data_IF_150984878120
#
_entry.id   IF_150984878120
#
_cell.length_a   1.000
_cell.length_b   1.000
_cell.length_c   1.000
_cell.angle_alpha   90.00
_cell.angle_beta   90.00
_cell.angle_gamma   90.00
#
_symmetry.space_group_name_H-M   'P 1'
#
loop_
_entity.id
_entity.type
_entity.pdbx_description
1 polymer ?
#
# COMPACT_ATOMS: atom_id res chain seq x y z
N UNK A 1 -50.31 5.97 15.62
CA UNK A 1 -49.05 6.35 14.79
C UNK A 1 -47.84 5.20 15.32
N UNK A 2 -47.68 4.06 14.94
CA UNK A 2 -46.76 3.09 15.31
C UNK A 2 -45.35 3.63 14.31
N UNK A 3 -44.35 3.91 15.13
CA UNK A 3 -42.90 4.14 14.95
C UNK A 3 -42.58 2.78 13.85
N UNK A 4 -42.33 2.56 12.91
CA UNK A 4 -41.37 1.51 12.26
C UNK A 4 -39.91 1.79 12.67
N UNK A 5 -39.20 0.86 13.84
CA UNK A 5 -38.45 0.32 14.18
C UNK A 5 -37.20 0.03 12.92
N UNK A 6 -36.87 0.87 11.95
CA UNK A 6 -35.92 0.14 11.06
C UNK A 6 -34.93 -0.96 11.57
N UNK A 7 -35.72 -2.62 11.39
CA UNK A 7 -34.84 -3.48 11.57
C UNK A 7 -32.97 -3.61 10.79
N UNK A 8 -32.52 -2.99 11.11
CA UNK A 8 -30.96 -2.91 10.27
C UNK A 8 -30.90 -5.00 9.87
N UNK A 9 -30.96 -4.51 8.06
CA UNK A 9 -30.74 -5.24 7.42
C UNK A 9 -29.58 -6.12 7.94
N UNK A 10 -29.29 -7.62 8.44
CA UNK A 10 -28.13 -7.94 8.43
C UNK A 10 -26.75 -7.64 8.23
N UNK A 11 -25.29 -7.43 8.85
CA UNK A 11 -24.54 -6.96 8.00
C UNK A 11 -24.15 -7.94 6.82
N UNK A 12 -23.51 -7.38 5.88
CA UNK A 12 -23.61 -7.96 4.58
C UNK A 12 -22.31 -8.70 4.76
N UNK A 13 -21.88 -10.09 4.79
CA UNK A 13 -20.76 -10.44 4.85
C UNK A 13 -19.36 -9.94 4.75
N UNK A 14 -18.96 -9.10 3.49
CA UNK A 14 -18.11 -8.07 3.42
C UNK A 14 -17.73 -7.39 4.75
N UNK A 15 -18.95 -6.29 4.53
CA UNK A 15 -19.02 -5.68 5.88
C UNK A 15 -18.43 -6.04 7.30
N UNK A 16 -18.86 -7.36 7.38
CA UNK A 16 -18.32 -7.75 8.99
C UNK A 16 -17.15 -8.60 8.57
N UNK A 17 -16.64 -8.77 7.35
CA UNK A 17 -14.92 -8.87 7.30
C UNK A 17 -14.13 -7.50 6.91
N UNK A 18 -14.66 -6.53 6.90
CA UNK A 18 -14.16 -5.33 6.91
C UNK A 18 -13.82 -4.89 8.44
N UNK A 19 -15.03 -5.01 9.17
CA UNK A 19 -14.89 -4.82 10.23
C UNK A 19 -13.94 -5.38 11.11
N UNK A 20 -13.68 -6.75 11.13
CA UNK A 20 -12.93 -7.74 11.63
C UNK A 20 -11.51 -7.50 11.11
N UNK A 21 -11.70 -7.29 9.58
CA UNK A 21 -9.99 -6.86 9.89
C UNK A 21 -9.44 -5.59 10.24
N UNK A 22 -10.60 -4.60 9.92
CA UNK A 22 -10.02 -3.34 10.57
C UNK A 22 -9.91 -3.53 12.37
N UNK A 23 -10.49 -3.97 13.10
CA UNK A 23 -9.73 -3.57 14.78
C UNK A 23 -9.06 -4.87 14.80
N UNK A 24 -8.72 -5.80 13.63
CA UNK A 24 -7.51 -6.60 14.24
C UNK A 24 -6.24 -5.54 13.22
N UNK A 25 -5.89 -4.66 12.50
CA UNK A 25 -4.89 -4.32 11.72
C UNK A 25 -4.62 -3.32 13.05
N UNK A 26 -5.86 -2.07 13.15
CA UNK A 26 -5.53 -1.10 14.05
C UNK A 26 -5.05 -1.37 15.59
N UNK A 27 -5.80 -2.83 15.74
CA UNK A 27 -4.75 -3.28 17.04
C UNK A 27 -3.53 -3.26 16.71
N UNK A 28 -3.06 -3.99 15.85
CA UNK A 28 -1.51 -4.46 15.65
C UNK A 28 -0.42 -3.49 15.52
N UNK A 29 -0.69 -2.56 14.37
CA UNK A 29 -0.43 -1.52 14.11
C UNK A 29 -0.43 0.14 14.83
N UNK A 30 -1.14 -0.46 16.25
CA UNK A 30 -0.82 0.63 17.17
C UNK A 30 0.41 0.76 17.57
N UNK A 31 0.92 1.92 17.53
CA UNK A 31 2.81 2.13 17.78
C UNK A 31 3.43 1.79 16.43
N UNK A 32 2.95 1.01 15.83
CA UNK A 32 3.92 0.41 14.55
C UNK A 32 4.04 0.94 13.71
N UNK A 33 2.55 1.56 12.71
CA UNK A 33 2.51 2.39 11.81
C UNK A 33 3.54 3.48 11.71
N UNK A 34 4.09 4.37 10.63
CA UNK A 34 4.33 5.50 10.15
C UNK A 34 3.33 6.49 10.64
N UNK A 35 3.40 7.49 11.07
CA UNK A 35 3.18 8.67 11.59
C UNK A 35 1.83 8.97 10.31
N UNK A 36 2.46 9.49 8.83
CA UNK A 36 1.87 9.42 7.60
C UNK A 36 0.75 8.64 7.40
N UNK A 37 0.44 7.11 7.39
CA UNK A 37 -0.24 6.26 7.87
C UNK A 37 -1.43 6.84 8.74
N UNK A 38 -1.51 6.70 10.50
CA UNK A 38 -1.94 7.49 11.20
C UNK A 38 -2.84 8.23 10.57
N UNK A 39 -2.35 9.31 10.59
CA UNK A 39 -2.66 10.93 10.15
C UNK A 39 -3.39 10.72 8.44
N UNK A 40 -3.19 9.89 7.67
CA UNK A 40 -4.19 9.72 6.47
C UNK A 40 -5.29 8.97 6.55
N UNK A 41 -5.46 7.95 7.55
CA UNK A 41 -6.29 7.04 8.33
C UNK A 41 -7.39 8.39 8.99
N UNK A 42 -6.74 8.75 9.87
CA UNK A 42 -7.33 10.13 10.30
C UNK A 42 -8.24 11.08 9.40
N UNK A 43 -7.50 11.62 8.93
CA UNK A 43 -8.33 12.36 7.67
C UNK A 43 -8.85 12.09 6.86
N UNK A 44 -9.52 10.42 6.08
CA UNK A 44 -10.00 10.06 5.18
C UNK A 44 -11.26 9.59 6.58
N UNK A 45 -11.03 9.98 7.75
CA UNK A 45 -12.27 9.23 8.45
C UNK A 45 -12.66 7.57 8.19
N UNK A 46 -11.65 7.21 7.93
CA UNK A 46 -12.34 5.61 7.76
C UNK A 46 -12.44 4.72 8.86
N UNK A 47 -13.51 4.39 8.97
CA UNK A 47 -14.02 3.69 10.16
C UNK A 47 -14.36 2.04 9.81
N UNK A 48 -14.83 1.47 11.40
CA UNK A 48 -14.95 -0.03 11.24
C UNK A 48 -16.25 -0.47 10.87
N UNK A 49 -17.19 0.77 11.15
CA UNK A 49 -18.66 0.28 10.61
C UNK A 49 -19.12 0.03 9.64
N UNK A 50 -18.40 0.67 8.68
CA UNK A 50 -18.66 0.59 7.02
C UNK A 50 -17.70 0.55 6.16
N UNK A 51 -17.66 -0.29 5.02
CA UNK A 51 -16.60 -0.25 3.95
C UNK A 51 -16.77 1.37 3.35
N UNK A 52 -16.48 1.79 3.35
CA UNK A 52 -16.44 3.42 2.79
C UNK A 52 -16.52 3.58 1.26
N UNK A 53 -17.86 4.63 0.58
CA UNK A 53 -17.56 4.62 -1.04
C UNK A 53 -16.60 5.02 -1.34
N UNK A 54 -15.77 4.60 -2.60
CA UNK A 54 -14.72 4.66 -3.69
C UNK A 54 -14.42 6.25 -3.85
N UNK A 55 -15.57 6.76 -4.38
CA UNK A 55 -15.65 7.78 -5.31
C UNK A 55 -15.67 9.23 -4.18
N UNK A 56 -16.23 8.87 -2.88
CA UNK A 56 -16.00 9.61 -1.93
C UNK A 56 -14.07 9.78 -1.56
N UNK A 57 -14.16 8.77 -1.39
CA UNK A 57 -12.63 8.90 -0.62
C UNK A 57 -11.81 9.80 -2.16
N UNK A 58 -12.03 8.87 -3.33
CA UNK A 58 -11.32 9.52 -4.42
C UNK A 58 -11.44 10.87 -4.75
N UNK A 59 -12.37 11.48 -4.31
CA UNK A 59 -12.94 13.33 -4.33
C UNK A 59 -11.98 13.48 -2.97
N UNK A 60 -11.34 13.24 -2.01
CA UNK A 60 -10.64 13.31 -1.06
C UNK A 60 -9.39 13.42 -0.72
N UNK A 61 -9.14 12.59 -1.29
CA UNK A 61 -7.48 12.31 -2.42
C UNK A 61 -7.03 13.19 -3.14
N UNK A 62 -8.07 13.11 -4.01
CA UNK A 62 -7.48 14.55 -5.12
C UNK A 62 -7.71 15.68 -5.06
N UNK A 63 -8.32 15.95 -3.58
CA UNK A 63 -8.31 17.21 -2.89
C UNK A 63 -7.00 18.01 -2.58
N UNK A 64 -6.27 16.62 -2.17
CA UNK A 64 -5.17 17.09 -1.38
C UNK A 64 -3.73 16.38 -2.23
N UNK A 65 -3.89 15.51 -3.28
CA UNK A 65 -2.51 15.26 -3.62
C UNK A 65 -2.94 15.04 -5.11
N UNK A 66 -4.14 15.35 -5.56
CA UNK A 66 -4.47 15.57 -6.89
C UNK A 66 -4.62 13.71 -7.69
N UNK A 67 -4.39 12.63 -6.81
CA UNK A 67 -4.87 11.56 -7.34
C UNK A 67 -5.77 11.35 -7.18
N UNK A 68 -6.28 10.10 -8.14
CA UNK A 68 -7.59 9.27 -7.81
C UNK A 68 -7.41 8.34 -7.86
N UNK A 69 -9.20 7.37 -7.28
CA UNK A 69 -9.07 6.18 -7.41
C UNK A 69 -9.60 5.47 -8.23
N UNK A 70 -9.34 4.55 -8.98
CA UNK A 70 -9.83 3.93 -10.12
C UNK A 70 -10.45 2.44 -9.68
N UNK A 71 -11.76 2.13 -9.83
CA UNK A 71 -11.90 0.77 -9.33
C UNK A 71 -11.70 -0.17 -10.40
N UNK A 72 -11.68 -1.27 -9.76
CA UNK A 72 -11.16 -2.29 -11.07
C UNK A 72 -11.82 -3.41 -10.30
N UNK A 73 -12.30 -4.52 -11.01
CA UNK A 73 -13.00 -5.76 -10.99
C UNK A 73 -11.77 -6.82 -10.55
N UNK A 74 -10.83 -6.90 -10.55
CA UNK A 74 -9.67 -7.50 -10.21
C UNK A 74 -7.70 -7.12 -10.27
N UNK A 75 -7.29 -7.42 -9.87
CA UNK A 75 -5.66 -7.19 -9.96
C UNK A 75 -5.18 -7.86 -11.21
N UNK A 76 -4.27 -6.93 -12.28
CA UNK A 76 -3.73 -6.93 -13.47
C UNK A 76 -2.17 -7.03 -13.86
N UNK A 77 -1.90 -6.74 -14.82
CA UNK A 77 -0.38 -6.78 -15.13
C UNK A 77 0.39 -5.79 -14.30
N UNK A 78 1.47 -5.82 -14.26
CA UNK A 78 2.16 -4.46 -13.63
C UNK A 78 2.22 -3.49 -15.00
N UNK A 79 2.47 -3.47 -16.13
CA UNK A 79 2.20 -2.60 -17.08
C UNK A 79 1.19 -1.68 -17.13
N UNK A 80 0.12 -2.37 -16.61
CA UNK A 80 -1.43 -1.77 -16.57
C UNK A 80 -1.39 -0.97 -15.33
N UNK A 81 -0.87 -1.13 -14.51
CA UNK A 81 -0.72 -1.07 -12.90
C UNK A 81 0.17 0.42 -12.92
N UNK A 82 0.97 0.19 -13.48
CA UNK A 82 2.48 1.30 -13.51
C UNK A 82 2.21 2.55 -14.92
N UNK A 83 0.85 2.30 -15.97
CA UNK A 83 0.51 3.11 -16.76
C UNK A 83 -0.64 4.29 -15.70
N UNK A 84 -1.57 3.48 -14.91
CA UNK A 84 -2.34 4.23 -13.63
C UNK A 84 -1.14 5.14 -12.82
N UNK A 85 -0.75 4.98 -12.38
CA UNK A 85 0.48 5.66 -11.19
C UNK A 85 0.94 7.08 -12.60
N UNK A 86 1.55 6.40 -13.33
CA UNK A 86 2.07 7.55 -14.36
C UNK A 86 0.67 8.83 -14.59
N UNK A 87 -0.53 8.22 -14.58
CA UNK A 87 -1.48 9.32 -14.56
C UNK A 87 -1.97 9.82 -13.30
N UNK A 88 -1.26 9.41 -12.06
CA UNK A 88 -2.02 10.31 -10.89
C UNK A 88 -3.22 9.23 -10.22
N UNK A 89 -3.74 7.96 -10.61
CA UNK A 89 -4.24 7.28 -10.42
C UNK A 89 -4.01 5.69 -9.73
N UNK A 90 -4.81 5.56 -8.76
CA UNK A 90 -4.34 4.30 -7.86
C UNK A 90 -5.20 3.71 -8.54
N UNK A 91 -5.64 2.13 -9.01
CA UNK A 91 -6.26 0.91 -8.95
C UNK A 91 -6.38 0.68 -7.60
N UNK A 92 -7.99 0.60 -7.43
CA UNK A 92 -8.68 0.00 -6.12
C UNK A 92 -9.74 -1.35 -6.57
N UNK A 93 -8.95 -2.76 -5.88
CA UNK A 93 -10.01 -4.01 -6.66
C UNK A 93 -11.08 -4.07 -5.55
N UNK A 94 -12.10 -4.09 -6.34
CA UNK A 94 -13.83 -3.99 -5.67
C UNK A 94 -14.13 -4.80 -4.56
N UNK A 95 -13.04 -6.80 -4.82
CA UNK A 95 -13.61 -7.41 -3.82
C UNK A 95 -12.83 -7.57 -2.53
N UNK A 96 -13.63 -7.93 -1.64
CA UNK A 96 -12.78 -8.28 -0.20
C UNK A 96 -12.13 -9.46 -0.41
N UNK A 97 -11.70 -9.87 0.41
CA UNK A 97 -10.53 -11.35 0.74
C UNK A 97 -12.34 -12.17 1.34
N UNK A 98 -11.95 -13.41 1.49
CA UNK A 98 -12.51 -14.45 2.44
C UNK A 98 -11.95 -14.60 3.75
N UNK A 99 -12.87 -15.17 4.33
CA UNK A 99 -12.39 -15.68 5.96
C UNK A 99 -11.46 -16.05 6.12
N UNK A 100 -11.03 -17.17 5.24
CA UNK A 100 -9.98 -18.51 5.31
C UNK A 100 -8.41 -17.14 4.78
N UNK A 101 -8.73 -16.16 4.27
CA UNK A 101 -7.58 -15.23 3.67
C UNK A 101 -7.13 -14.28 4.89
N UNK A 102 -7.70 -14.06 6.01
CA UNK A 102 -7.66 -12.69 7.41
C UNK A 102 -6.11 -12.85 7.60
N UNK A 103 -5.15 -13.78 7.75
CA UNK A 103 -4.12 -13.68 7.97
C UNK A 103 -3.35 -13.37 6.90
N UNK A 104 -2.69 -13.57 5.58
CA UNK A 104 -2.46 -13.55 4.76
C UNK A 104 -3.35 -13.66 3.42
N UNK A 105 -3.36 -12.57 2.20
CA UNK A 105 -4.13 -12.91 1.03
C UNK A 105 -2.80 -12.70 -0.30
N UNK A 106 -3.37 -13.79 -1.16
CA UNK A 106 -1.61 -13.54 -1.95
C UNK A 106 -2.24 -12.66 -3.10
N UNK A 107 -3.24 -11.92 -3.28
CA UNK A 107 -3.60 -11.01 -4.07
C UNK A 107 -4.48 -9.94 -3.61
N UNK A 108 -4.15 -9.08 -4.11
CA UNK A 108 -4.43 -7.32 -3.43
C UNK A 108 -5.88 -7.50 -3.10
N UNK A 109 -6.71 -6.97 -2.30
CA UNK A 109 -8.13 -7.39 -2.06
C UNK A 109 -8.53 -5.33 -1.88
N UNK A 110 -9.99 -5.46 -1.70
CA UNK A 110 -10.49 -3.98 -0.83
C UNK A 110 -10.05 -3.42 -0.04
N UNK A 111 -9.90 -4.31 1.38
CA UNK A 111 -9.50 -3.71 2.35
C UNK A 111 -7.45 -3.77 2.46
N UNK A 112 -6.92 -4.53 1.38
CA UNK A 112 -5.45 -3.72 1.14
C UNK A 112 -5.59 -2.31 0.45
N UNK A 113 -6.46 -2.86 -0.61
CA UNK A 113 -6.08 -0.97 -0.61
C UNK A 113 -6.80 0.15 -0.18
N UNK A 114 -7.93 -0.25 0.35
CA UNK A 114 -8.40 1.26 0.99
C UNK A 114 -8.35 1.28 2.24
N UNK A 115 -7.80 0.38 3.10
CA UNK A 115 -7.18 0.45 4.51
C UNK A 115 -5.29 0.40 4.38
N UNK A 116 -4.97 -0.16 3.47
CA UNK A 116 -3.21 0.09 3.12
C UNK A 116 -2.74 0.90 2.30
N UNK A 117 -3.36 0.99 1.66
CA UNK A 117 -2.46 2.28 0.40
C UNK A 117 -3.18 3.58 0.30
N UNK A 118 -4.65 3.78 0.35
CA UNK A 118 -5.39 4.88 0.03
C UNK A 118 -4.94 5.93 1.03
N UNK A 119 -5.09 5.48 3.01
CA UNK A 119 -3.85 6.40 3.52
C UNK A 119 -2.62 7.03 3.46
N UNK A 120 -2.03 6.14 2.86
CA UNK A 120 -0.93 6.88 2.15
C UNK A 120 -0.80 7.48 1.10
N UNK A 121 -1.60 7.57 0.58
CA UNK A 121 -2.26 8.60 -0.49
C UNK A 121 -2.37 9.89 -0.49
N UNK A 122 -2.19 10.29 1.00
CA UNK A 122 -2.89 11.45 1.20
C UNK A 122 -1.17 12.40 1.74
N UNK A 123 0.09 11.57 1.55
CA UNK A 123 1.33 11.91 1.41
C UNK A 123 1.83 12.14 0.30
N UNK A 124 2.52 13.23 0.47
CA UNK A 124 3.19 14.29 -0.75
C UNK A 124 3.95 13.45 -1.43
N UNK A 125 5.02 13.47 -0.23
CA UNK A 125 6.39 12.58 -0.97
C UNK A 125 6.42 11.07 -1.45
N UNK A 126 5.09 10.04 -0.53
CA UNK A 126 4.73 8.82 -1.70
C UNK A 126 4.39 8.54 -2.92
N UNK A 127 3.05 9.83 -2.73
CA UNK A 127 2.78 10.16 -4.24
C UNK A 127 3.15 10.82 -5.13
N UNK A 128 4.15 11.53 -4.99
CA UNK A 128 5.13 11.73 -6.10
C UNK A 128 6.48 10.64 -6.51
N UNK A 129 7.06 10.01 -5.61
CA UNK A 129 7.43 8.95 -5.74
C UNK A 129 6.77 7.92 -6.59
N UNK A 130 5.74 7.54 -6.38
CA UNK A 130 4.67 6.31 -7.14
C UNK A 130 4.10 6.75 -8.69
N UNK A 131 4.00 8.15 -8.93
CA UNK A 131 4.44 9.14 -9.98
C UNK A 131 4.95 8.85 -10.86
N UNK A 132 6.24 9.25 -10.80
CA UNK A 132 7.40 9.20 -11.38
C UNK A 132 8.39 7.78 -11.28
N UNK A 133 7.74 6.93 -10.37
CA UNK A 133 8.39 5.71 -10.58
C UNK A 133 7.02 4.44 -12.05
N UNK A 134 5.88 5.33 -12.08
CA UNK A 134 4.91 5.13 -13.03
C UNK A 134 5.30 5.24 -14.44
N UNK A 135 5.70 6.66 -14.56
CA UNK A 135 6.46 7.42 -15.83
C UNK A 135 7.43 6.33 -16.03
N UNK A 136 8.80 6.51 -14.80
CA UNK A 136 9.77 5.68 -14.90
C UNK A 136 9.55 3.87 -15.29
N UNK A 137 9.05 3.50 -15.81
CA UNK A 137 8.39 2.40 -16.11
C UNK A 137 7.96 2.15 -17.54
N UNK A 138 7.09 3.33 -17.48
CA UNK A 138 6.36 3.41 -19.26
C UNK A 138 7.84 3.74 -20.25
N UNK A 139 8.84 3.90 -19.85
CA UNK A 139 10.07 4.14 -20.53
C UNK A 139 10.49 3.02 -21.34
N UNK A 140 10.94 1.87 -20.49
CA UNK A 140 11.41 0.55 -20.68
C UNK A 140 10.78 0.14 -21.47
N UNK A 141 11.49 -0.39 -22.02
CA UNK A 141 10.65 -1.82 -23.12
C UNK A 141 10.14 -2.84 -22.17
N UNK A 142 9.00 -3.95 -23.03
CA UNK A 142 8.52 -4.83 -22.55
C UNK A 142 9.55 -5.95 -22.07
N UNK A 143 9.32 -6.42 -21.18
CA UNK A 143 9.97 -7.47 -20.65
C UNK A 143 11.50 -7.58 -20.20
N UNK A 144 12.17 -6.08 -20.02
CA UNK A 144 13.51 -5.41 -19.87
C UNK A 144 13.88 -5.83 -18.27
N UNK A 145 14.85 -6.17 -18.08
CA UNK A 145 15.17 -6.07 -16.75
C UNK A 145 15.09 -4.54 -15.81
N UNK A 146 15.27 -3.59 -16.58
CA UNK A 146 14.75 -2.28 -15.64
C UNK A 146 13.14 -2.75 -15.27
N UNK A 147 12.16 -2.99 -16.14
CA UNK A 147 10.87 -3.09 -15.51
C UNK A 147 10.87 -4.42 -14.11
N UNK A 148 11.39 -5.10 -14.33
CA UNK A 148 11.85 -6.05 -12.97
C UNK A 148 11.79 -5.25 -11.50
N UNK A 149 13.26 -4.70 -12.45
CA UNK A 149 13.40 -3.05 -10.95
C UNK A 149 12.83 -2.25 -10.50
N UNK A 150 12.22 -1.87 -11.62
CA UNK A 150 11.10 -1.01 -10.97
C UNK A 150 9.85 -1.85 -10.25
N UNK A 151 9.63 -2.73 -10.65
CA UNK A 151 8.70 -3.62 -9.85
C UNK A 151 9.15 -3.94 -8.73
N UNK A 152 10.82 -4.34 -8.19
CA UNK A 152 11.08 -4.39 -7.22
C UNK A 152 11.39 -3.24 -6.04
N UNK A 153 11.57 -2.44 -6.70
CA UNK A 153 11.40 -0.88 -6.07
C UNK A 153 10.23 -0.79 -5.66
N UNK A 154 9.11 -0.95 -5.79
CA UNK A 154 7.63 -0.78 -5.87
C UNK A 154 7.23 -1.50 -4.31
N UNK A 155 7.60 -2.41 -5.01
CA UNK A 155 7.52 -3.84 -3.89
C UNK A 155 7.87 -3.91 -2.76
N UNK A 156 9.26 -3.50 -2.55
CA UNK A 156 9.95 -3.41 -1.26
C UNK A 156 9.75 -1.79 -0.98
N UNK A 157 9.09 -0.81 -0.99
CA UNK A 157 8.89 0.15 -0.72
C UNK A 157 7.47 0.45 -0.77
N UNK A 158 6.18 0.66 -1.57
CA UNK A 158 5.17 1.35 -1.13
C UNK A 158 3.93 -0.24 -0.74
N UNK A 159 4.58 -1.11 -1.49
CA UNK A 159 4.20 -2.63 -0.84
C UNK A 159 4.84 -3.12 0.70
N UNK A 160 5.84 -3.35 1.02
CA UNK A 160 6.44 -3.58 2.14
C UNK A 160 7.74 -2.64 3.22
N UNK A 161 7.70 -1.29 3.00
CA UNK A 161 8.59 -0.67 3.16
C UNK A 161 8.63 0.04 4.63
N UNK A 162 9.57 -0.01 5.14
CA UNK A 162 9.97 0.36 6.80
C UNK A 162 10.28 1.95 6.80
N UNK A 163 10.31 2.59 7.62
CA UNK A 163 10.71 3.85 8.07
C UNK A 163 11.43 4.04 9.32
N UNK A 164 12.64 4.61 9.15
CA UNK A 164 12.98 4.83 10.76
C UNK A 164 12.27 6.17 11.36
N UNK A 165 11.47 5.96 12.19
CA UNK A 165 11.24 6.89 13.29
C UNK A 165 11.52 7.70 14.67
N UNK A 166 11.83 8.08 15.35
CA UNK A 166 12.60 8.35 16.14
C UNK A 166 13.23 7.26 16.96
N UNK A 167 14.16 6.71 16.33
CA UNK A 167 14.72 5.45 16.86
C UNK A 167 13.93 3.99 16.39
N UNK A 168 12.91 4.32 16.36
CA UNK A 168 11.69 2.82 15.88
C UNK A 168 11.79 2.58 14.76
N UNK A 169 12.17 1.26 14.03
CA UNK A 169 10.95 0.98 12.86
C UNK A 169 9.82 1.30 13.07
N UNK A 170 9.23 1.79 11.57
CA UNK A 170 7.82 2.16 10.86
C UNK A 170 7.31 1.42 9.85
N UNK A 171 6.26 1.02 10.14
CA UNK A 171 5.12 0.26 8.85
C UNK A 171 4.92 1.04 8.46
N UNK A 172 4.69 1.86 6.98
CA UNK A 172 4.16 2.06 5.84
C UNK A 172 3.63 1.47 4.72
N UNK A 173 4.34 0.41 4.13
CA UNK A 173 4.18 -0.25 3.15
C UNK A 173 2.73 -1.34 3.25
N UNK A 174 1.69 -1.35 2.48
CA UNK A 174 0.34 -1.69 2.21
C UNK A 174 0.24 -3.13 2.48
N UNK A 175 1.32 -3.75 2.00
CA UNK A 175 1.16 -5.58 2.16
C UNK A 175 1.09 -5.41 3.81
N UNK A 176 1.96 -5.07 4.35
CA UNK A 176 2.25 -4.91 6.25
C UNK A 176 1.42 -4.10 6.67
N UNK A 177 0.88 -3.33 6.42
CA UNK A 177 -0.55 -2.55 6.91
C UNK A 177 -1.64 -3.24 6.72
N UNK A 178 -1.80 -4.08 5.66
CA UNK A 178 -3.27 -5.12 5.53
C UNK A 178 -3.28 -6.10 5.94
N UNK A 179 -2.15 -6.54 6.23
CA UNK A 179 -1.51 -8.03 6.94
C UNK A 179 -1.30 -8.38 8.12
N UNK A 180 -1.91 -9.12 8.78
CA UNK A 180 -1.30 -9.56 10.34
C UNK A 180 -0.04 -10.40 10.17
N UNK A 181 -0.07 -11.12 9.61
CA UNK A 181 1.07 -12.02 9.13
C UNK A 181 1.98 -11.62 8.78
N UNK A 182 1.95 -10.90 8.04
CA UNK A 182 3.38 -10.27 7.25
C UNK A 182 3.62 -9.26 8.76
N UNK A 183 2.65 -8.41 8.98
CA UNK A 183 3.17 -7.62 10.42
C UNK A 183 3.77 -8.85 11.62
N UNK A 184 3.48 -9.94 12.09
CA UNK A 184 4.02 -10.97 12.95
C UNK A 184 5.68 -11.07 12.34
N UNK A 185 5.66 -11.82 11.17
CA UNK A 185 6.41 -12.56 10.58
C UNK A 185 7.54 -10.76 10.20
N UNK A 186 7.23 -9.85 9.86
CA UNK A 186 8.31 -8.50 9.95
C UNK A 186 9.01 -7.81 11.33
N UNK A 187 8.26 -8.35 12.24
CA UNK A 187 8.34 -7.68 13.63
C UNK A 187 9.31 -9.09 14.46
N UNK A 188 9.22 -10.01 14.07
CA UNK A 188 10.32 -11.32 14.56
C UNK A 188 11.50 -10.90 14.38
N UNK A 189 12.41 -11.18 15.55
CA UNK A 189 13.91 -10.47 15.82
C UNK A 189 14.45 -11.39 14.46
N UNK A 190 14.20 -12.95 14.02
CA UNK A 190 15.05 -13.45 13.06
C UNK A 190 14.97 -12.62 11.82
N UNK A 191 13.91 -12.10 11.52
CA UNK A 191 13.82 -11.71 9.91
C UNK A 191 14.64 -9.99 9.76
N UNK A 192 15.23 -10.39 8.69
CA UNK A 192 16.05 -9.14 8.32
C UNK A 192 15.63 -8.18 8.03
N UNK A 193 16.01 -6.82 8.63
CA UNK A 193 15.52 -5.67 8.60
C UNK A 193 16.85 -4.72 7.61
N UNK A 194 17.10 -4.93 6.81
CA UNK A 194 18.62 -3.88 6.34
C UNK A 194 18.18 -2.61 6.08
N UNK A 195 19.15 -1.64 6.21
CA UNK A 195 18.70 -0.13 5.89
C UNK A 195 18.50 -0.54 4.50
N UNK A 196 17.58 0.39 3.61
CA UNK A 196 17.35 0.69 2.34
C UNK A 196 18.47 1.27 1.39
N UNK A 197 19.36 -0.05 0.13
CA UNK A 197 20.27 0.92 -0.32
C UNK A 197 19.06 0.51 -1.99
N UNK A 198 19.30 1.62 -2.34
CA UNK A 198 18.25 1.15 -3.74
C UNK A 198 19.06 0.29 -5.01
N UNK A 199 20.41 0.34 -5.13
CA UNK A 199 21.51 -0.99 -5.70
C UNK A 199 20.62 -2.29 -5.69
N UNK A 200 20.57 -2.66 -3.92
CA UNK A 200 20.33 -3.96 -3.35
C UNK A 200 18.84 -4.05 -3.64
N UNK A 201 18.01 -2.54 -3.38
CA UNK A 201 16.58 -3.31 -3.73
C UNK A 201 16.56 -3.33 -5.17
N UNK A 202 16.61 -3.13 -6.21
CA UNK A 202 16.94 -3.50 -7.72
C UNK A 202 17.27 -4.73 -7.84
N UNK A 203 18.13 -5.16 -7.14
CA UNK A 203 18.65 -6.92 -7.26
C UNK A 203 18.03 -8.08 -6.60
N UNK A 204 17.25 -7.56 -5.76
CA UNK A 204 16.06 -8.10 -5.00
C UNK A 204 15.07 -8.71 -5.73
N UNK A 205 14.93 -9.88 -5.65
CA UNK A 205 13.84 -10.76 -5.90
C UNK A 205 12.68 -10.40 -5.39
N UNK A 206 11.66 -10.46 -5.90
CA UNK A 206 10.42 -9.84 -5.83
C UNK A 206 9.50 -11.41 -5.02
N UNK A 207 9.34 -11.94 -3.79
CA UNK A 207 8.44 -12.65 -3.56
C UNK A 207 6.60 -12.20 -3.70
N UNK A 208 6.17 -13.17 -3.99
CA UNK A 208 4.65 -12.45 -4.13
C UNK A 208 3.69 -13.69 -3.02
N UNK A 209 4.12 -14.35 -2.84
CA UNK A 209 3.15 -16.25 -2.94
C UNK A 209 3.68 -16.40 -1.43
N UNK A 210 3.90 -16.15 -0.71
CA UNK A 210 4.29 -15.95 0.60
C UNK A 210 5.22 -14.76 1.56
N UNK A 211 5.25 -14.87 2.89
CA UNK A 211 5.70 -13.96 3.36
C UNK A 211 7.65 -13.35 2.93
N UNK A 212 7.96 -12.20 2.87
CA UNK A 212 8.88 -11.37 2.51
C UNK A 212 10.25 -12.06 3.75
N UNK A 213 11.33 -12.46 2.76
CA UNK A 213 12.44 -12.98 3.61
C UNK A 213 13.29 -11.84 3.87
N UNK A 214 12.62 -10.61 3.43
CA UNK A 214 13.38 -9.38 4.18
C UNK A 214 12.66 -7.98 3.69
N UNK A 215 12.91 -7.00 4.85
CA UNK A 215 12.20 -5.53 4.25
C UNK A 215 13.40 -4.76 4.78
N UNK A 216 12.89 -3.67 3.77
CA UNK A 216 14.08 -2.81 3.88
C UNK A 216 13.50 -1.59 4.78
N UNK A 217 14.29 -0.93 5.58
CA UNK A 217 14.06 0.02 6.24
C UNK A 217 14.45 1.64 5.82
N UNK A 218 13.90 2.78 4.99
CA UNK A 218 14.03 3.43 4.94
C UNK A 218 14.72 4.79 6.12
N UNK A 219 16.16 5.30 6.12
CA UNK A 219 16.47 6.03 7.28
C UNK A 219 15.75 7.17 7.33
N UNK A 220 15.16 7.73 6.58
CA UNK A 220 14.53 8.87 6.74
C UNK A 220 13.13 8.60 5.47
N UNK A 221 12.34 9.46 5.63
CA UNK A 221 11.26 9.32 4.89
C UNK A 221 11.34 10.30 2.82
N UNK A 222 12.49 11.29 3.06
CA UNK A 222 12.65 12.15 2.17
C UNK A 222 13.80 11.42 0.91
N UNK A 223 14.26 10.52 2.08
CA UNK A 223 14.98 9.04 0.73
C UNK A 223 13.96 8.12 -0.21
N UNK A 224 12.67 8.64 -0.22
CA UNK A 224 11.82 8.39 -1.40
C UNK A 224 11.81 8.94 -2.35
N UNK A 225 12.25 11.27 -2.35
CA UNK A 225 12.03 11.55 -3.08
C UNK A 225 13.95 11.45 -3.55
N UNK A 226 14.96 11.27 -2.83
CA UNK A 226 16.14 10.67 -3.09
C UNK A 226 16.32 9.62 -4.39
N UNK A 227 15.74 8.67 -3.88
CA UNK A 227 15.32 7.44 -4.66
C UNK A 227 14.76 7.90 -6.25
N UNK A 228 13.84 8.62 -6.57
CA UNK A 228 13.68 9.15 -7.53
C UNK A 228 14.22 9.63 -8.31
N UNK A 229 15.30 10.69 -8.19
CA UNK A 229 16.08 11.44 -8.65
C UNK A 229 17.59 10.03 -9.16
N UNK A 230 17.98 9.27 -8.20
CA UNK A 230 18.88 8.12 -8.33
C UNK A 230 18.19 7.64 -9.44
N UNK A 231 16.93 7.15 -9.69
CA UNK A 231 16.36 6.16 -10.47
C UNK A 231 16.29 6.71 -11.79
N UNK A 232 16.04 7.86 -11.91
CA UNK A 232 15.96 9.05 -13.29
C UNK A 232 17.63 8.71 -14.00
N UNK A 233 18.82 9.21 -12.72
CA UNK A 233 19.85 8.90 -13.26
C UNK A 233 20.59 7.50 -14.31
N UNK A 234 19.89 6.71 -13.42
CA UNK A 234 20.80 5.06 -13.72
C UNK A 234 19.85 4.98 -14.63
N UNK A 235 18.60 5.54 -14.94
CA UNK A 235 18.04 4.55 -16.74
C UNK A 235 18.27 5.65 -17.84
N UNK A 236 18.81 7.37 -17.49
CA UNK A 236 19.74 8.20 -18.72
C UNK A 236 21.00 7.17 -18.25
N UNK A 237 22.09 6.37 -18.22
CA UNK A 237 23.17 5.97 -18.73
C UNK A 237 23.01 4.24 -19.46
N UNK A 238 22.03 3.79 -19.44
CA UNK A 238 21.38 2.58 -19.56
C UNK A 238 21.39 2.08 -21.37
#
# INVERSE_FOLDING_TARGET
MFNQRHLSAAPNQDQLIWKILFDRQTALLHRRAAPAFSQGLARLGLRREFIPDIGELSATVREHTGWQLAPVGRPFEPAAFFALLAERKFPIVTRIRAMHSFDFSPEPDLFHDLFGHVPMLLDEGLTDFLHHLGQAYQTQPAGSVAREQLWALYFFTAEFGLVQHEGQPRLYGAGLLSSAGEIHHCVNEHTPRPAFDLATVLRTPVTGTRYQNQYFMLPAWEQLTDCVAELAGMLATA
#
